data_IF_139944514483
#
_entry.id   IF_139944514483
#
_cell.length_a   1.000
_cell.length_b   1.000
_cell.length_c   1.000
_cell.angle_alpha   90.00
_cell.angle_beta   90.00
_cell.angle_gamma   90.00
#
_symmetry.space_group_name_H-M   'P 1'
#
loop_
_entity.id
_entity.type
_entity.pdbx_description
1 polymer ?
#
# COMPACT_ATOMS: atom_id res chain seq x y z
N UNK A 1 -29.50 -56.74 -84.53
CA UNK A 1 -29.08 -56.07 -83.84
C UNK A 1 -28.51 -55.00 -83.56
N UNK A 2 -29.47 -53.66 -82.97
CA UNK A 2 -28.86 -52.17 -83.57
C UNK A 2 -28.04 -51.79 -82.37
N UNK A 3 -26.89 -51.46 -82.22
CA UNK A 3 -26.08 -50.24 -81.53
C UNK A 3 -26.16 -49.29 -81.74
N UNK A 4 -26.66 -48.59 -80.98
CA UNK A 4 -26.96 -46.48 -80.55
C UNK A 4 -26.00 -45.83 -80.96
N UNK A 5 -26.23 -45.36 -81.86
CA UNK A 5 -24.49 -44.27 -81.38
C UNK A 5 -25.14 -43.25 -80.96
N UNK A 6 -24.32 -42.96 -79.57
CA UNK A 6 -24.57 -42.32 -78.67
C UNK A 6 -23.81 -41.01 -79.00
N UNK A 7 -24.19 -39.95 -79.56
CA UNK A 7 -23.34 -38.55 -79.64
C UNK A 7 -22.75 -37.96 -78.76
N UNK A 8 -21.71 -37.52 -77.88
CA UNK A 8 -20.60 -37.37 -77.18
C UNK A 8 -20.90 -35.52 -77.43
N UNK A 9 -21.23 -34.93 -76.74
CA UNK A 9 -21.58 -33.82 -76.59
C UNK A 9 -20.45 -33.14 -76.58
N UNK A 10 -20.00 -32.00 -77.99
CA UNK A 10 -18.40 -31.89 -78.17
C UNK A 10 -18.60 -30.71 -76.83
N UNK A 11 -17.70 -30.33 -75.95
CA UNK A 11 -17.35 -29.09 -74.93
C UNK A 11 -16.68 -28.34 -75.75
N UNK A 12 -17.45 -27.23 -76.21
CA UNK A 12 -16.64 -26.13 -76.82
C UNK A 12 -15.95 -25.69 -75.75
N UNK A 13 -14.74 -25.54 -75.59
CA UNK A 13 -13.87 -24.90 -74.38
C UNK A 13 -14.20 -23.50 -74.88
N UNK A 14 -14.93 -22.93 -74.66
CA UNK A 14 -14.94 -21.02 -74.38
C UNK A 14 -13.35 -21.04 -74.01
N UNK A 15 -12.86 -20.30 -74.77
CA UNK A 15 -11.30 -19.64 -74.14
C UNK A 15 -12.14 -18.53 -73.31
N UNK A 16 -12.00 -18.90 -72.46
CA UNK A 16 -11.71 -18.11 -71.01
C UNK A 16 -10.78 -17.10 -70.45
N UNK A 17 -10.23 -16.05 -71.02
CA UNK A 17 -8.63 -15.78 -70.56
C UNK A 17 -8.99 -16.35 -68.92
N UNK A 18 -7.69 -17.39 -68.67
CA UNK A 18 -7.60 -18.00 -67.63
C UNK A 18 -7.50 -16.30 -66.69
N UNK A 19 -8.52 -16.69 -65.94
CA UNK A 19 -8.73 -15.94 -64.82
C UNK A 19 -7.24 -15.96 -63.83
N UNK A 20 -6.15 -15.26 -63.58
CA UNK A 20 -5.14 -15.16 -63.08
C UNK A 20 -5.39 -14.91 -61.36
N UNK A 21 -5.84 -15.72 -60.78
CA UNK A 21 -6.05 -16.15 -59.42
C UNK A 21 -4.54 -15.39 -58.55
N UNK A 22 -4.77 -13.66 -58.75
CA UNK A 22 -3.74 -13.22 -57.52
C UNK A 22 -3.44 -14.10 -56.23
N UNK A 23 -3.05 -14.85 -55.77
CA UNK A 23 -2.68 -15.03 -54.68
C UNK A 23 -2.18 -13.84 -54.00
N UNK A 24 -2.70 -13.61 -52.86
CA UNK A 24 -2.28 -12.64 -51.96
C UNK A 24 -0.51 -12.98 -51.96
N UNK A 25 0.40 -11.78 -51.55
CA UNK A 25 1.69 -12.04 -51.89
C UNK A 25 2.07 -13.13 -50.15
N UNK A 26 2.77 -13.99 -50.44
CA UNK A 26 3.15 -14.67 -49.54
C UNK A 26 3.77 -14.18 -48.90
N UNK A 27 3.38 -13.54 -47.30
CA UNK A 27 4.50 -12.81 -47.10
C UNK A 27 5.20 -13.95 -45.79
N UNK A 28 6.37 -13.94 -46.26
CA UNK A 28 7.42 -14.53 -46.15
C UNK A 28 7.64 -14.14 -44.37
N UNK A 29 7.85 -14.65 -43.48
CA UNK A 29 7.74 -14.46 -41.95
C UNK A 29 9.07 -14.02 -41.94
N UNK A 30 10.45 -13.06 -42.18
CA UNK A 30 11.38 -12.93 -41.76
C UNK A 30 11.68 -12.94 -40.18
N UNK A 31 12.24 -13.73 -40.31
CA UNK A 31 12.66 -14.65 -38.59
C UNK A 31 13.97 -13.30 -38.50
N UNK A 32 13.43 -12.31 -38.03
CA UNK A 32 14.82 -11.57 -37.39
C UNK A 32 15.38 -12.50 -35.96
N UNK A 33 16.89 -12.25 -36.07
CA UNK A 33 17.43 -13.21 -35.45
C UNK A 33 16.64 -12.93 -33.88
N UNK A 34 16.80 -14.23 -33.27
CA UNK A 34 16.25 -14.13 -31.98
C UNK A 34 17.25 -13.01 -30.67
N UNK A 35 18.30 -12.97 -31.28
CA UNK A 35 19.50 -11.78 -30.18
C UNK A 35 18.83 -10.33 -30.41
N UNK A 36 18.03 -10.03 -31.43
CA UNK A 36 17.84 -8.69 -31.80
C UNK A 36 16.27 -8.59 -30.54
N UNK A 37 15.53 -9.53 -30.62
CA UNK A 37 14.47 -9.59 -30.14
C UNK A 37 14.49 -9.81 -28.13
N UNK A 38 15.52 -10.29 -28.01
CA UNK A 38 16.08 -10.56 -27.21
C UNK A 38 16.81 -9.06 -26.31
N UNK A 39 17.75 -8.51 -27.66
CA UNK A 39 18.12 -7.08 -26.54
C UNK A 39 17.25 -6.26 -26.71
N UNK A 40 16.56 -5.91 -27.50
CA UNK A 40 15.16 -4.96 -27.81
C UNK A 40 14.41 -5.21 -26.50
N UNK A 41 13.85 -6.16 -26.06
CA UNK A 41 13.01 -6.22 -24.69
C UNK A 41 14.05 -5.98 -23.51
N UNK A 42 15.35 -6.32 -23.33
CA UNK A 42 16.40 -5.68 -22.07
C UNK A 42 16.30 -4.63 -22.46
N UNK A 43 16.44 -3.41 -23.69
CA UNK A 43 16.27 -2.30 -23.38
C UNK A 43 15.31 -1.56 -23.25
N UNK A 44 14.13 -2.17 -23.85
CA UNK A 44 12.78 -1.51 -23.70
C UNK A 44 12.11 -1.64 -22.20
N UNK A 45 12.99 -2.81 -21.45
CA UNK A 45 12.81 -3.38 -20.01
C UNK A 45 13.64 -1.93 -19.21
N UNK A 46 14.83 -2.32 -19.41
CA UNK A 46 16.18 -1.48 -18.51
C UNK A 46 15.98 -0.14 -18.72
N UNK A 47 15.86 0.31 -19.96
CA UNK A 47 16.55 2.04 -20.49
C UNK A 47 15.39 2.85 -19.76
N UNK A 48 14.00 2.49 -20.18
CA UNK A 48 12.96 3.53 -19.07
C UNK A 48 13.40 3.83 -17.76
N UNK A 49 13.28 2.56 -16.63
CA UNK A 49 13.56 2.88 -15.84
C UNK A 49 14.82 3.49 -15.18
N UNK A 50 15.66 3.37 -16.35
CA UNK A 50 17.09 3.78 -16.04
C UNK A 50 17.51 5.44 -16.19
N UNK A 51 16.70 5.60 -17.37
CA UNK A 51 17.05 6.91 -17.86
C UNK A 51 15.79 7.54 -16.61
N UNK A 52 14.82 7.25 -15.88
CA UNK A 52 13.94 8.02 -15.12
C UNK A 52 14.87 8.44 -14.02
N UNK A 53 15.56 7.40 -13.85
CA UNK A 53 16.21 7.29 -12.16
C UNK A 53 17.46 8.37 -12.22
N UNK A 54 18.13 8.26 -13.88
CA UNK A 54 18.91 9.10 -14.19
C UNK A 54 18.49 10.82 -14.31
N UNK A 55 16.77 10.87 -14.69
CA UNK A 55 16.43 12.27 -14.84
C UNK A 55 16.38 12.91 -13.00
N UNK A 56 16.02 11.93 -12.34
CA UNK A 56 15.58 11.71 -10.56
C UNK A 56 17.05 12.65 -10.25
N UNK A 57 17.87 11.31 -10.22
CA UNK A 57 19.25 11.94 -9.64
C UNK A 57 20.13 13.37 -10.17
N UNK A 58 20.04 13.76 -11.40
CA UNK A 58 19.88 15.21 -12.47
C UNK A 58 19.45 16.56 -11.37
N UNK A 59 17.87 15.97 -11.60
CA UNK A 59 17.04 17.42 -10.97
C UNK A 59 17.27 17.27 -9.54
N UNK A 60 17.50 16.16 -8.69
CA UNK A 60 18.62 16.14 -7.00
C UNK A 60 19.46 17.13 -7.09
N UNK A 61 20.83 16.15 -8.15
CA UNK A 61 22.24 17.07 -8.14
C UNK A 61 21.98 18.56 -8.67
N UNK A 62 20.95 18.87 -9.37
CA UNK A 62 20.52 20.52 -9.61
C UNK A 62 20.15 21.47 -8.47
N UNK A 63 19.19 20.57 -7.77
CA UNK A 63 18.22 21.33 -6.88
C UNK A 63 19.02 21.62 -5.18
N UNK A 64 20.32 20.20 -4.74
CA UNK A 64 21.36 20.62 -3.84
C UNK A 64 22.31 21.39 -4.39
N UNK A 65 22.67 21.78 -5.68
CA UNK A 65 23.22 23.28 -6.19
C UNK A 65 22.36 24.37 -6.03
N UNK A 66 21.49 24.54 -6.20
CA UNK A 66 21.19 26.05 -5.84
C UNK A 66 20.27 26.11 -4.48
N UNK A 67 20.65 25.25 -3.53
CA UNK A 67 19.97 25.59 -2.19
C UNK A 67 21.03 25.11 -0.96
N UNK A 68 21.36 26.70 -0.51
CA UNK A 68 22.52 26.47 0.09
C UNK A 68 22.77 25.38 2.00
N UNK A 69 21.13 24.51 1.51
CA UNK A 69 20.87 23.14 2.97
C UNK A 69 20.95 22.27 2.63
N UNK A 70 20.95 21.51 1.07
CA UNK A 70 20.91 20.26 1.13
C UNK A 70 21.96 19.47 0.67
N UNK A 71 22.40 18.27 1.13
CA UNK A 71 23.70 17.51 1.03
C UNK A 71 23.54 17.31 -0.77
N UNK A 72 24.95 16.77 -0.94
CA UNK A 72 24.63 16.48 -2.21
C UNK A 72 24.48 14.91 -2.10
N UNK A 73 23.84 14.17 -3.22
CA UNK A 73 24.02 13.08 -3.24
C UNK A 73 24.93 12.08 -2.59
N UNK A 74 26.53 12.48 -3.16
CA UNK A 74 27.64 11.29 -2.56
C UNK A 74 27.82 12.09 -0.96
N UNK A 75 27.48 13.39 -0.32
CA UNK A 75 27.82 13.25 0.91
C UNK A 75 26.76 13.20 1.82
N UNK A 76 25.38 12.62 1.28
CA UNK A 76 24.16 12.19 1.92
C UNK A 76 24.90 10.38 1.96
N UNK A 77 25.46 10.00 0.71
CA UNK A 77 25.85 8.30 0.40
C UNK A 77 27.09 7.82 1.94
N UNK A 78 28.31 8.74 1.85
CA UNK A 78 29.26 8.91 2.91
C UNK A 78 28.62 8.90 4.62
N UNK A 79 27.46 9.76 4.93
CA UNK A 79 27.23 9.99 5.79
C UNK A 79 26.46 8.42 6.30
N UNK A 80 25.35 8.21 5.09
CA UNK A 80 24.79 6.65 5.37
C UNK A 80 25.55 5.89 5.30
N UNK A 81 26.96 5.72 4.56
CA UNK A 81 27.86 4.67 5.40
C UNK A 81 28.40 4.44 6.44
N UNK A 82 28.48 5.55 6.88
CA UNK A 82 29.01 5.99 8.61
C UNK A 82 28.44 5.74 9.67
N UNK A 83 26.87 5.80 8.97
CA UNK A 83 25.61 5.42 10.17
C UNK A 83 25.62 4.24 9.56
N UNK A 84 25.37 3.49 8.55
CA UNK A 84 25.24 2.05 8.71
C UNK A 84 26.55 1.10 9.06
N UNK A 85 27.77 1.62 9.24
CA UNK A 85 29.32 0.81 9.59
C UNK A 85 28.91 0.48 11.07
N UNK A 86 28.32 0.78 12.11
CA UNK A 86 28.29 0.32 13.26
C UNK A 86 26.41 0.37 13.68
N UNK A 87 25.61 -0.69 13.33
CA UNK A 87 24.40 -0.09 13.73
C UNK A 87 23.88 -0.57 15.09
N UNK A 88 24.87 -1.09 15.93
CA UNK A 88 24.68 -1.77 17.04
C UNK A 88 25.56 -1.12 18.50
N UNK A 89 26.05 0.02 18.37
CA UNK A 89 26.62 0.80 19.17
C UNK A 89 25.85 1.67 20.35
N UNK A 90 26.73 0.96 21.56
CA UNK A 90 26.47 1.33 23.26
C UNK A 90 26.96 2.30 23.17
N UNK A 91 26.98 3.72 23.30
CA UNK A 91 27.72 4.62 23.66
C UNK A 91 27.18 5.80 24.70
N UNK A 92 25.63 5.24 25.03
CA UNK A 92 25.20 6.14 26.38
C UNK A 92 23.84 6.50 26.36
N UNK A 93 23.17 6.54 27.13
CA UNK A 93 21.67 6.71 27.26
C UNK A 93 21.00 7.39 26.12
N UNK A 94 21.65 8.31 25.13
CA UNK A 94 21.33 8.96 23.99
C UNK A 94 21.68 8.71 22.61
N UNK A 95 23.04 7.79 22.82
CA UNK A 95 23.68 7.70 21.51
C UNK A 95 23.92 6.24 21.05
N UNK A 96 22.98 5.86 20.69
CA UNK A 96 22.21 4.07 20.43
C UNK A 96 22.48 3.97 19.01
N UNK A 97 23.13 2.88 18.60
CA UNK A 97 23.12 2.32 17.25
C UNK A 97 21.97 2.03 16.63
N UNK A 98 21.84 2.52 15.27
CA UNK A 98 20.53 3.08 14.33
C UNK A 98 19.65 1.31 14.42
N UNK A 99 20.02 0.21 14.68
CA UNK A 99 19.61 -0.92 15.04
C UNK A 99 19.08 -1.05 15.89
N UNK A 100 19.24 -0.57 17.20
CA UNK A 100 18.42 -0.93 18.11
C UNK A 100 16.95 0.46 18.37
N UNK A 101 17.46 1.25 17.44
CA UNK A 101 16.15 2.40 17.57
C UNK A 101 15.05 1.77 16.50
N UNK A 102 15.83 0.72 15.55
CA UNK A 102 14.77 0.65 14.31
C UNK A 102 14.29 -0.84 15.23
N UNK A 103 14.87 -1.53 15.80
CA UNK A 103 13.74 -2.72 16.71
C UNK A 103 12.74 -2.09 17.24
N UNK A 104 13.30 -1.24 18.22
CA UNK A 104 11.94 -0.25 19.24
C UNK A 104 10.68 0.08 18.09
N UNK A 105 11.12 0.71 17.02
CA UNK A 105 10.26 1.38 16.13
C UNK A 105 9.05 0.19 16.01
N UNK A 106 9.94 -0.90 15.36
CA UNK A 106 9.28 -2.27 14.67
C UNK A 106 8.53 -2.81 15.20
N UNK A 107 9.07 -3.03 16.88
CA UNK A 107 8.14 -3.71 17.56
C UNK A 107 6.95 -3.04 17.96
N UNK A 108 6.99 -1.61 17.92
CA UNK A 108 5.82 -0.87 18.27
C UNK A 108 4.80 -0.96 16.87
N UNK A 109 5.36 -1.10 15.89
CA UNK A 109 4.57 -0.82 14.69
C UNK A 109 3.77 -2.54 14.43
N UNK A 110 4.30 -3.79 15.11
CA UNK A 110 3.94 -5.25 15.24
C UNK A 110 3.17 -5.43 16.46
N UNK A 111 3.25 -4.30 17.29
CA UNK A 111 2.55 -4.80 18.54
C UNK A 111 0.97 -4.13 18.04
N UNK A 112 1.32 -2.75 17.78
CA UNK A 112 -0.18 -1.82 17.38
C UNK A 112 -0.83 -2.25 15.62
N UNK A 113 0.07 -2.88 15.19
CA UNK A 113 -0.58 -3.59 13.84
C UNK A 113 -0.99 -5.26 14.49
N UNK A 114 -0.70 -5.80 14.90
CA UNK A 114 -0.56 -6.93 15.37
C UNK A 114 -2.18 -7.29 16.13
N UNK A 115 -2.58 -6.25 17.24
CA UNK A 115 -3.92 -6.06 17.90
C UNK A 115 -4.59 -5.34 16.54
N UNK A 116 -4.28 -4.62 15.73
CA UNK A 116 -5.68 -4.24 14.92
C UNK A 116 -6.28 -5.61 13.89
N UNK A 117 -4.99 -6.37 13.32
CA UNK A 117 -4.91 -7.39 12.60
C UNK A 117 -6.21 -8.24 13.41
N UNK A 118 -5.67 -8.46 15.08
CA UNK A 118 -6.50 -9.82 15.71
C UNK A 118 -8.22 -8.86 16.08
N UNK A 119 -8.06 -7.69 15.97
CA UNK A 119 -9.48 -7.13 15.91
C UNK A 119 -9.99 -7.15 14.44
N UNK A 120 -9.55 -6.59 14.00
CA UNK A 120 -9.90 -5.77 13.36
C UNK A 120 -10.46 -6.91 11.65
N UNK A 121 -9.81 -8.04 11.13
CA UNK A 121 -10.18 -9.36 10.73
C UNK A 121 -11.52 -9.99 11.12
N UNK A 122 -11.64 -10.01 12.25
CA UNK A 122 -12.73 -10.70 12.25
C UNK A 122 -14.24 -9.52 12.79
N UNK A 123 -13.68 -8.55 13.23
CA UNK A 123 -14.61 -7.60 13.15
C UNK A 123 -14.92 -7.42 11.43
N UNK A 124 -14.72 -7.35 10.70
CA UNK A 124 -14.64 -7.47 8.91
C UNK A 124 -15.23 -8.75 8.69
N UNK A 125 -15.28 -9.71 8.87
CA UNK A 125 -15.56 -10.74 9.06
C UNK A 125 -17.46 -10.86 9.50
N UNK A 126 -17.60 -10.35 10.59
CA UNK A 126 -18.99 -10.26 11.19
C UNK A 126 -19.91 -9.20 10.33
N UNK A 127 -19.37 -7.52 10.16
CA UNK A 127 -19.73 -6.95 9.07
C UNK A 127 -19.88 -6.98 7.86
N UNK A 128 -18.98 -7.98 7.37
CA UNK A 128 -18.96 -8.90 6.19
C UNK A 128 -20.67 -9.35 6.27
N UNK A 129 -20.45 -10.55 6.49
CA UNK A 129 -21.24 -11.79 7.26
C UNK A 129 -22.80 -11.18 7.72
N UNK A 130 -22.90 -10.44 7.81
CA UNK A 130 -24.15 -10.15 8.72
C UNK A 130 -24.86 -8.25 8.17
N UNK A 131 -25.87 -8.45 8.05
CA UNK A 131 -26.66 -6.75 7.59
C UNK A 131 -26.69 -6.06 8.63
N UNK A 132 -27.06 -6.66 9.82
CA UNK A 132 -26.97 -5.80 11.43
C UNK A 132 -25.91 -5.29 11.58
N UNK A 133 -25.11 -5.74 11.89
CA UNK A 133 -23.46 -4.85 11.86
C UNK A 133 -23.08 -3.87 11.18
N UNK A 134 -23.04 -4.58 9.93
CA UNK A 134 -22.89 -3.31 8.68
C UNK A 134 -23.60 -2.36 8.75
N UNK A 135 -25.09 -2.11 9.18
CA UNK A 135 -25.94 -0.94 9.37
C UNK A 135 -25.33 -0.24 10.72
N UNK A 136 -24.93 -0.59 11.30
CA UNK A 136 -24.48 -0.33 13.01
C UNK A 136 -23.00 0.24 12.73
N UNK A 137 -22.31 -0.53 11.91
CA UNK A 137 -21.38 0.15 12.00
C UNK A 137 -20.29 1.38 10.72
N UNK A 138 -21.13 1.14 9.75
CA UNK A 138 -21.15 1.54 8.48
C UNK A 138 -21.39 3.78 8.63
N UNK A 139 -22.32 4.01 9.99
CA UNK A 139 -22.12 5.49 9.88
C UNK A 139 -20.70 6.02 10.86
N UNK A 140 -19.92 4.85 11.75
CA UNK A 140 -18.94 4.92 12.31
C UNK A 140 -17.63 5.15 11.73
N UNK A 141 -17.71 3.60 10.58
CA UNK A 141 -16.61 4.57 9.69
C UNK A 141 -16.18 5.51 8.68
N UNK A 142 -17.44 5.59 8.46
CA UNK A 142 -17.99 6.73 7.19
C UNK A 142 -17.62 8.06 7.97
N UNK A 143 -17.02 8.52 9.17
CA UNK A 143 -16.92 9.15 10.50
C UNK A 143 -15.50 8.97 10.51
N UNK A 144 -15.09 8.21 10.67
CA UNK A 144 -13.82 8.19 10.90
C UNK A 144 -12.53 7.66 9.69
N UNK A 145 -13.25 7.62 8.61
CA UNK A 145 -12.38 7.26 7.39
C UNK A 145 -11.45 8.68 7.27
N UNK A 146 -12.16 9.43 7.04
CA UNK A 146 -11.48 11.25 6.50
C UNK A 146 -10.65 11.53 7.64
N UNK A 147 -10.65 10.86 8.75
CA UNK A 147 -10.05 11.34 9.41
C UNK A 147 -8.58 11.34 9.54
N UNK A 148 -7.47 12.06 9.49
CA UNK A 148 -5.78 12.21 9.41
C UNK A 148 -5.58 11.46 10.77
N UNK A 149 -4.58 10.19 10.77
CA UNK A 149 -3.65 9.23 11.04
C UNK A 149 -3.15 10.39 12.18
N UNK A 150 -2.85 11.76 12.33
CA UNK A 150 -1.82 12.70 13.15
C UNK A 150 -2.75 12.89 13.77
N UNK A 151 -4.08 13.30 13.81
CA UNK A 151 -5.08 13.33 14.82
C UNK A 151 -4.68 12.66 16.03
N UNK A 152 -4.86 11.32 15.76
CA UNK A 152 -5.05 10.47 17.08
C UNK A 152 -3.93 10.66 17.83
N UNK A 153 -2.77 10.65 17.67
CA UNK A 153 -1.40 10.93 18.07
C UNK A 153 -1.79 11.89 19.77
N UNK A 154 -1.83 13.11 19.77
CA UNK A 154 -2.56 13.97 21.04
C UNK A 154 -3.87 12.99 21.75
N UNK A 155 -4.33 12.58 21.47
CA UNK A 155 -5.26 11.60 22.03
C UNK A 155 -4.91 10.29 22.73
N UNK A 156 -3.72 10.10 21.97
CA UNK A 156 -3.46 8.62 22.76
C UNK A 156 -1.99 9.14 23.82
N UNK A 157 -1.46 10.54 23.95
CA UNK A 157 -0.84 10.54 24.60
C UNK A 157 -1.51 11.22 26.22
N UNK A 158 -2.53 11.75 25.35
CA UNK A 158 -3.17 12.01 26.79
C UNK A 158 -3.96 10.88 27.75
N UNK A 159 -4.21 9.85 26.99
CA UNK A 159 -4.67 7.84 27.48
C UNK A 159 -3.56 7.48 28.12
N UNK A 160 -2.39 7.55 27.90
CA UNK A 160 -1.74 6.49 28.07
C UNK A 160 -0.21 7.68 29.08
N UNK A 161 -0.41 8.97 28.43
CA UNK A 161 0.73 9.77 29.17
C UNK A 161 2.19 9.42 28.79
N UNK A 162 2.55 8.21 28.17
CA UNK A 162 3.65 8.13 27.46
C UNK A 162 3.88 8.11 26.37
N UNK A 163 4.96 8.37 25.31
CA UNK A 163 4.89 8.55 24.01
C UNK A 163 5.25 7.12 22.96
N UNK A 164 5.44 5.53 24.34
CA UNK A 164 5.54 4.45 23.14
C UNK A 164 4.53 4.06 23.02
N UNK A 165 3.22 4.09 24.18
CA UNK A 165 2.08 3.21 24.27
C UNK A 165 0.90 4.30 23.26
N UNK A 166 1.10 5.56 23.07
CA UNK A 166 0.27 6.54 22.42
C UNK A 166 0.87 6.45 20.76
N UNK A 167 1.79 6.25 20.98
CA UNK A 167 2.12 5.68 19.14
C UNK A 167 1.44 4.44 18.57
N UNK A 168 1.79 3.06 19.13
CA UNK A 168 1.46 1.95 19.15
C UNK A 168 -0.44 1.71 18.85
N UNK A 169 -0.68 2.62 20.05
CA UNK A 169 -2.32 2.73 20.03
C UNK A 169 -2.61 3.82 18.29
N UNK A 170 -2.22 4.47 18.55
CA UNK A 170 -2.33 5.28 17.41
C UNK A 170 -2.31 4.66 15.81
N UNK A 171 -1.35 3.82 16.02
CA UNK A 171 -1.30 2.91 14.57
C UNK A 171 -2.47 1.91 14.46
N UNK A 172 -2.35 1.05 16.14
CA UNK A 172 -3.90 0.60 15.80
C UNK A 172 -5.22 1.02 15.33
N UNK A 173 -5.14 1.89 16.00
CA UNK A 173 -6.63 2.56 15.32
C UNK A 173 -6.72 3.37 13.79
N UNK A 174 -5.47 3.86 13.18
CA UNK A 174 -5.29 3.86 12.37
C UNK A 174 -5.24 2.74 11.16
N UNK A 175 -4.94 1.68 11.55
CA UNK A 175 -4.65 -0.01 10.83
C UNK A 175 -6.17 0.16 10.91
N UNK A 176 -6.97 -0.50 11.58
CA UNK A 176 -7.96 -1.39 11.50
C UNK A 176 -9.15 -0.89 11.04
N UNK A 177 -9.41 0.57 10.38
CA UNK A 177 -10.14 0.55 9.72
C UNK A 177 -10.31 0.11 8.22
N UNK A 178 -8.85 0.22 7.63
CA UNK A 178 -8.80 -0.14 6.42
C UNK A 178 -9.35 -1.58 6.18
N UNK A 179 -8.35 -2.45 7.22
CA UNK A 179 -8.19 -3.77 7.28
C UNK A 179 -9.58 -4.27 7.51
N UNK A 180 -10.62 -3.87 8.40
CA UNK A 180 -12.25 -3.95 8.36
C UNK A 180 -12.98 -3.68 7.25
N UNK A 181 -12.62 -2.52 6.49
CA UNK A 181 -13.09 -2.36 5.07
C UNK A 181 -12.90 -3.17 4.60
N UNK A 182 -11.71 -3.91 3.96
CA UNK A 182 -11.46 -4.61 2.69
C UNK A 182 -11.84 -6.55 3.44
N UNK A 183 -11.56 -6.77 4.37
CA UNK A 183 -12.11 -7.59 4.84
C UNK A 183 -13.54 -7.50 4.59
N UNK A 184 -14.41 -6.88 4.79
CA UNK A 184 -16.03 -6.68 4.93
C UNK A 184 -16.74 -6.62 3.58
N UNK A 185 -15.60 -5.76 2.60
CA UNK A 185 -16.24 -6.35 1.41
C UNK A 185 -15.48 -7.49 1.02
N UNK A 186 -14.69 -7.97 1.02
CA UNK A 186 -14.25 -8.82 0.45
C UNK A 186 -15.48 -9.96 0.86
N UNK A 187 -15.55 -10.22 2.08
CA UNK A 187 -17.00 -10.99 2.69
C UNK A 187 -18.03 -11.02 1.90
N UNK A 188 -18.43 -9.43 1.20
CA UNK A 188 -19.29 -9.36 0.51
C UNK A 188 -19.67 -9.71 -1.38
N UNK A 189 -18.51 -9.53 -1.30
CA UNK A 189 -18.27 -10.20 -3.39
C UNK A 189 -18.18 -11.53 -3.22
N UNK A 190 -18.76 -12.31 -2.66
CA UNK A 190 -18.50 -13.91 -2.40
C UNK A 190 -20.08 -13.79 -3.01
N UNK A 191 -20.05 -14.45 -4.33
CA UNK A 191 -21.73 -14.65 -5.00
C UNK A 191 -22.25 -15.72 -4.03
N UNK A 192 -23.83 -15.11 -4.16
CA UNK A 192 -24.80 -15.83 -2.97
C UNK A 192 -24.84 -17.53 -3.38
N UNK A 193 -24.39 -17.71 -4.76
CA UNK A 193 -24.58 -19.34 -5.14
C UNK A 193 -23.54 -19.99 -4.32
N UNK A 194 -22.52 -19.81 -3.62
CA UNK A 194 -21.63 -20.62 -2.91
C UNK A 194 -22.41 -20.88 -1.64
N UNK A 195 -22.89 -19.71 -0.89
CA UNK A 195 -23.50 -19.78 0.34
C UNK A 195 -25.06 -20.57 0.18
N UNK A 196 -25.52 -20.98 -0.85
CA UNK A 196 -27.00 -21.77 -1.63
C UNK A 196 -26.34 -22.95 -1.90
N UNK A 197 -25.23 -23.48 -2.50
CA UNK A 197 -24.70 -24.79 -2.46
C UNK A 197 -24.48 -25.22 -0.76
N UNK A 198 -23.97 -24.44 -0.36
CA UNK A 198 -23.72 -25.01 1.45
C UNK A 198 -24.90 -24.93 2.29
N UNK A 199 -26.07 -24.80 1.63
CA UNK A 199 -27.53 -24.57 2.33
C UNK A 199 -28.07 -25.71 1.91
N UNK A 200 -28.10 -26.18 0.66
CA UNK A 200 -28.36 -27.21 0.36
C UNK A 200 -27.57 -28.79 0.64
N UNK A 201 -26.05 -28.44 0.71
CA UNK A 201 -25.22 -29.26 1.54
C UNK A 201 -25.98 -29.40 3.23
N UNK A 202 -26.64 -28.79 3.55
CA UNK A 202 -26.89 -28.73 5.30
C UNK A 202 -25.42 -28.34 6.23
N UNK A 203 -24.43 -27.71 5.67
CA UNK A 203 -23.09 -27.69 5.99
C UNK A 203 -23.43 -26.41 7.30
N UNK A 204 -22.39 -26.91 8.45
CA UNK A 204 -22.71 -25.68 9.54
C UNK A 204 -21.61 -24.65 9.30
N UNK A 205 -22.55 -23.90 10.06
CA UNK A 205 -22.07 -22.06 9.44
C UNK A 205 -20.56 -22.02 9.84
N UNK A 206 -19.98 -23.03 10.88
CA UNK A 206 -18.31 -22.79 11.28
C UNK A 206 -17.80 -23.49 9.63
N UNK A 207 -18.14 -24.50 9.27
CA UNK A 207 -17.53 -25.60 8.40
C UNK A 207 -17.47 -24.49 6.83
N UNK A 208 -18.86 -23.51 6.61
CA UNK A 208 -19.42 -22.99 5.64
C UNK A 208 -17.77 -21.64 5.64
N UNK A 209 -17.61 -20.84 7.42
CA UNK A 209 -16.91 -19.85 7.10
C UNK A 209 -15.30 -20.23 7.24
N UNK A 210 -15.09 -21.70 7.76
CA UNK A 210 -13.63 -22.24 7.65
C UNK A 210 -13.27 -22.51 5.94
N UNK A 211 -14.07 -23.08 5.68
CA UNK A 211 -13.74 -23.89 4.31
C UNK A 211 -14.13 -23.36 2.87
N UNK A 212 -14.96 -22.21 3.00
CA UNK A 212 -15.70 -21.80 1.58
C UNK A 212 -15.16 -20.50 1.99
N UNK A 213 -15.54 -19.71 3.16
CA UNK A 213 -15.65 -17.97 3.33
C UNK A 213 -14.20 -17.12 3.27
N UNK A 214 -13.47 -18.03 4.39
CA UNK A 214 -11.97 -17.92 4.74
C UNK A 214 -11.13 -17.95 2.95
N UNK A 215 -11.25 -18.97 2.49
CA UNK A 215 -10.24 -19.24 1.58
C UNK A 215 -10.54 -17.94 0.09
N UNK A 216 -11.81 -17.79 0.68
CA UNK A 216 -12.31 -17.18 -0.53
C UNK A 216 -12.27 -15.30 -0.36
N UNK A 217 -12.21 -15.17 0.91
CA UNK A 217 -11.76 -13.94 1.42
C UNK A 217 -10.08 -13.57 1.26
N UNK A 218 -9.27 -14.44 1.86
CA UNK A 218 -8.26 -14.14 1.82
C UNK A 218 -7.12 -13.42 0.88
N UNK A 219 -7.52 -13.08 -0.40
CA UNK A 219 -7.07 -12.09 -1.06
C UNK A 219 -7.42 -11.04 -0.81
N UNK A 220 -8.67 -10.87 0.14
CA UNK A 220 -8.94 -9.22 0.47
C UNK A 220 -8.39 -9.02 1.44
N UNK A 221 -8.49 -10.02 2.63
CA UNK A 221 -7.53 -9.60 3.81
C UNK A 221 -6.06 -9.07 3.88
N UNK A 222 -5.54 -10.05 2.82
CA UNK A 222 -4.30 -9.70 2.24
C UNK A 222 -4.11 -8.53 1.74
N UNK A 223 -5.03 -7.98 1.16
CA UNK A 223 -5.11 -6.57 0.58
C UNK A 223 -5.38 -5.36 1.56
N UNK A 224 -6.33 -5.61 2.47
CA UNK A 224 -6.36 -4.62 3.34
C UNK A 224 -5.18 -4.69 4.40
N UNK A 225 -4.58 -5.87 5.22
CA UNK A 225 -3.20 -6.25 5.73
C UNK A 225 -2.29 -5.38 5.15
N UNK A 226 -1.98 -5.34 3.95
CA UNK A 226 -1.34 -4.50 3.18
C UNK A 226 -1.09 -3.01 2.97
N UNK A 227 -2.31 -2.72 2.95
CA UNK A 227 -2.69 -1.43 2.78
C UNK A 227 -2.84 -0.75 4.44
N UNK A 228 -2.78 -1.51 5.42
CA UNK A 228 -2.84 -1.26 6.65
C UNK A 228 -1.03 -0.81 7.08
N UNK A 229 -0.41 -1.81 6.64
CA UNK A 229 1.16 -2.23 6.68
C UNK A 229 1.97 -0.34 6.60
N UNK A 230 1.62 -0.08 4.81
CA UNK A 230 1.66 1.38 4.68
C UNK A 230 1.51 2.30 5.41
N UNK A 231 0.06 2.34 6.25
CA UNK A 231 -0.38 3.10 6.49
C UNK A 231 0.22 3.32 8.25
N UNK A 232 0.77 2.20 8.77
CA UNK A 232 1.51 1.94 9.92
C UNK A 232 2.75 2.56 9.99
N UNK A 233 3.53 2.64 8.96
CA UNK A 233 4.37 2.62 8.45
C UNK A 233 4.69 4.64 8.00
N UNK A 234 4.02 5.14 7.74
CA UNK A 234 4.03 6.58 7.62
C UNK A 234 4.08 7.29 9.47
N UNK A 235 2.92 6.45 9.62
CA UNK A 235 2.26 6.69 11.52
C UNK A 235 3.95 6.81 12.02
N UNK A 236 4.53 5.74 11.93
CA UNK A 236 5.36 5.34 13.03
C UNK A 236 6.62 6.75 12.82
N UNK A 237 6.65 6.99 11.24
CA UNK A 237 7.76 8.11 11.34
C UNK A 237 7.40 9.67 11.55
N UNK A 238 5.96 9.41 11.23
CA UNK A 238 5.36 10.94 11.94
C UNK A 238 5.45 11.06 13.11
N UNK A 239 5.32 10.34 13.95
CA UNK A 239 5.20 9.79 15.71
C UNK A 239 6.29 10.37 16.31
N UNK A 240 7.57 9.59 15.32
CA UNK A 240 9.02 10.08 15.63
C UNK A 240 9.55 11.34 15.96
N UNK A 241 8.88 11.99 14.50
CA UNK A 241 9.40 13.38 14.57
C UNK A 241 8.61 14.32 15.29
N UNK A 242 7.05 13.89 16.05
CA UNK A 242 6.82 14.61 16.49
C UNK A 242 6.98 13.88 17.93
N UNK A 243 7.76 13.45 18.34
CA UNK A 243 8.36 12.94 19.76
C UNK A 243 9.74 13.30 19.56
N UNK A 244 9.75 13.83 18.68
CA UNK A 244 11.50 14.31 18.88
C UNK A 244 12.70 12.67 18.97
N UNK A 245 12.03 11.72 18.82
CA UNK A 245 13.18 10.88 19.48
C UNK A 245 13.30 10.20 20.48
N UNK A 246 12.41 10.66 21.49
CA UNK A 246 11.82 10.27 23.30
C UNK A 246 11.10 9.00 22.94
N UNK A 247 10.86 8.44 21.62
CA UNK A 247 10.40 6.81 21.96
C UNK A 247 11.73 5.90 22.02
N UNK A 248 12.84 6.06 21.76
CA UNK A 248 13.74 4.78 22.17
C UNK A 248 14.45 5.43 23.15
N UNK A 249 14.31 6.43 23.85
CA UNK A 249 14.96 6.78 25.18
C UNK A 249 14.05 5.61 26.44
N UNK A 250 13.71 4.61 26.52
CA UNK A 250 13.49 3.90 27.30
C UNK A 250 14.44 3.38 28.00
N UNK A 251 14.71 4.26 29.25
CA UNK A 251 15.85 3.97 30.09
C UNK A 251 16.74 4.80 30.67
N UNK A 252 15.87 5.96 31.16
CA UNK A 252 15.97 6.80 32.11
C UNK A 252 15.19 8.10 32.66
N UNK A 253 14.73 8.40 33.86
CA UNK A 253 13.93 9.60 34.08
C UNK A 253 15.09 10.93 33.76
N UNK A 254 14.64 11.40 32.83
CA UNK A 254 14.64 13.11 32.81
C UNK A 254 13.17 14.15 32.12
N UNK A 255 12.82 14.15 33.39
CA UNK A 255 12.08 15.50 33.54
C UNK A 255 13.10 16.72 33.07
N UNK A 256 12.36 17.04 31.74
CA UNK A 256 13.16 17.76 31.00
C UNK A 256 12.41 18.77 29.91
N UNK A 257 11.61 17.95 28.99
CA UNK A 257 10.89 18.30 27.92
C UNK A 257 9.64 18.27 27.75
N UNK A 258 9.15 18.68 28.59
CA UNK A 258 7.57 19.52 28.88
C UNK A 258 7.58 21.28 28.23
N UNK A 259 8.55 21.81 27.74
CA UNK A 259 8.81 22.97 27.52
C UNK A 259 8.38 23.70 26.07
N UNK A 260 7.77 22.42 25.67
CA UNK A 260 7.04 22.76 23.76
C UNK A 260 5.67 23.34 24.27
N UNK A 261 5.05 22.27 25.32
CA UNK A 261 3.05 22.33 25.55
C UNK A 261 3.23 23.56 26.42
N UNK A 262 3.92 23.95 27.08
CA UNK A 262 3.85 25.10 27.91
C UNK A 262 3.43 26.90 27.66
N UNK A 263 2.25 26.51 26.66
CA UNK A 263 1.99 27.71 26.21
C UNK A 263 1.14 28.34 26.99
N UNK A 264 1.16 29.31 27.68
CA UNK A 264 0.02 30.43 28.52
C UNK A 264 -1.32 29.47 29.88
N UNK A 265 -0.68 29.94 30.63
CA UNK A 265 -1.90 30.22 31.86
C UNK A 265 -1.19 30.82 33.04
N UNK A 266 -1.42 32.10 32.64
CA UNK A 266 -1.58 33.24 33.35
C UNK A 266 -2.25 34.35 33.33
N UNK A 267 -3.57 34.17 34.06
CA UNK A 267 -4.23 35.57 33.85
C UNK A 267 -3.95 36.85 33.98
N UNK A 268 -3.69 37.27 32.98
CA UNK A 268 -4.13 39.15 32.75
C UNK A 268 -3.63 39.95 31.55
N UNK A 269 -4.73 40.54 31.50
CA UNK A 269 -4.51 41.66 30.63
C UNK A 269 -4.21 41.52 28.90
N UNK A 270 -5.21 42.18 27.89
CA UNK A 270 -4.87 43.24 27.33
C UNK A 270 -4.20 43.15 25.89
N UNK A 271 -4.78 42.38 24.86
CA UNK A 271 -5.25 43.26 23.37
C UNK A 271 -5.32 42.27 22.37
N UNK A 272 -6.65 42.21 21.95
CA UNK A 272 -7.34 41.81 20.92
C UNK A 272 -6.93 42.22 19.68
N UNK A 273 -6.12 41.46 18.47
CA UNK A 273 -6.09 41.78 16.99
C UNK A 273 -4.52 40.50 16.52
N UNK A 274 -5.38 39.70 16.23
CA UNK A 274 -4.68 38.95 15.01
C UNK A 274 -5.38 37.03 14.53
N UNK A 275 -6.60 36.72 14.67
CA UNK A 275 -6.99 35.63 14.81
C UNK A 275 -8.04 35.75 13.26
N UNK A 276 -7.27 35.98 11.88
CA UNK A 276 -8.41 36.29 10.97
C UNK A 276 -7.23 35.87 9.33
N UNK A 277 -6.39 35.25 9.34
CA UNK A 277 -5.77 34.74 8.38
C UNK A 277 -5.44 32.94 7.58
N UNK A 278 -6.31 32.22 8.33
CA UNK A 278 -6.03 30.81 7.95
C UNK A 278 -7.37 30.22 7.95
N UNK A 279 -8.34 31.04 6.44
CA UNK A 279 -9.35 30.43 5.46
C UNK A 279 -9.30 31.24 3.97
N UNK A 280 -8.43 30.76 3.81
CA UNK A 280 -8.28 30.56 2.04
C UNK A 280 -7.40 30.05 1.14
N UNK A 281 -7.23 28.79 0.91
CA UNK A 281 -5.89 28.36 -0.18
C UNK A 281 -7.12 26.79 -0.42
#
# INVERSE_FOLDING_TARGET
MKQAQRKQPVVSVDNAPGEVIILPPVQVRRTTPAVTRWLRELTQRLLPPLLGLGVLLLAWQLAAMHSKGFPTPLSTLDSALTLFADPFYQDGPNDMGIGWNVLASLQRVAVGFGLAALAGIPLGFLIGRSLFFARMFNPLIALLRPVSPLAWLPIGLLLFQKAEPASSWTIFICSIWPMVINTAEGVRRIPQDYLNVARVLQLSEWTVMRKILFPAVLPAVLTGVRLSIGIAWLVIVAAEMLTGGLGSASGSGTSGTTSMWKTSSSPSSLSASSACCWSRA
#
